data_IF_533046523216
#
_entry.id   IF_533046523216
#
_cell.length_a   1.000
_cell.length_b   1.000
_cell.length_c   1.000
_cell.angle_alpha   90.00
_cell.angle_beta   90.00
_cell.angle_gamma   90.00
#
_symmetry.space_group_name_H-M   'P 1'
#
loop_
_entity.id
_entity.type
_entity.pdbx_description
1 polymer ?
#
# COMPACT_ATOMS: atom_id res chain seq x y z
N UNK A 1 -13.88 13.31 -11.42
CA UNK A 1 -14.28 13.22 -9.53
C UNK A 1 -13.27 12.89 -9.51
N UNK A 2 -12.80 13.41 -8.08
CA UNK A 2 -11.60 12.99 -7.87
C UNK A 2 -11.78 11.77 -6.22
N UNK A 3 -11.44 10.82 -6.48
CA UNK A 3 -11.33 9.76 -5.44
C UNK A 3 -10.28 9.46 -4.94
N UNK A 4 -9.22 10.32 -5.02
CA UNK A 4 -7.90 9.80 -4.31
C UNK A 4 -7.96 10.74 -2.61
N UNK A 5 -9.33 11.53 -2.26
CA UNK A 5 -9.44 12.13 -1.20
C UNK A 5 -9.49 10.93 -0.23
N UNK A 6 -10.08 9.97 -0.95
CA UNK A 6 -11.05 8.56 0.04
C UNK A 6 -9.74 7.96 0.76
N UNK A 7 -10.01 8.28 2.32
CA UNK A 7 -8.68 7.36 3.53
C UNK A 7 -9.45 6.13 3.74
N UNK A 8 -8.87 5.39 3.98
CA UNK A 8 -8.91 3.52 4.04
C UNK A 8 -8.45 2.99 3.11
N UNK A 9 -9.39 1.61 3.15
CA UNK A 9 -9.16 0.70 2.29
C UNK A 9 -10.22 0.68 0.96
N UNK A 10 -9.35 -0.46 0.00
CA UNK A 10 -10.07 -0.38 -1.01
C UNK A 10 -10.58 -2.13 -1.07
N UNK A 11 -12.06 -2.33 -1.29
CA UNK A 11 -11.95 -4.25 -1.26
C UNK A 11 -12.00 -4.29 -2.47
N UNK A 12 -11.53 -5.38 -3.24
CA UNK A 12 -11.27 -5.57 -4.68
C UNK A 12 -11.90 -7.26 -4.31
N UNK A 13 -12.40 -7.73 -5.16
CA UNK A 13 -12.92 -8.99 -5.58
C UNK A 13 -11.77 -9.82 -6.35
N UNK A 14 -11.37 -11.23 -6.45
CA UNK A 14 -11.25 -11.82 -7.53
C UNK A 14 -11.47 -11.26 -8.80
N UNK A 15 -12.80 -10.98 -9.29
CA UNK A 15 -12.96 -10.80 -10.68
C UNK A 15 -13.13 -9.28 -11.10
N UNK A 16 -12.17 -8.64 -10.26
CA UNK A 16 -11.97 -6.85 -10.39
C UNK A 16 -13.13 -6.17 -10.23
N UNK A 17 -14.13 -6.45 -9.01
CA UNK A 17 -15.18 -5.50 -9.10
C UNK A 17 -14.81 -5.05 -7.44
N UNK A 18 -14.80 -3.44 -7.48
CA UNK A 18 -14.72 -2.91 -5.93
C UNK A 18 -15.72 -3.01 -5.49
N UNK A 19 -15.90 -3.87 -4.28
CA UNK A 19 -16.89 -4.23 -3.44
C UNK A 19 -17.10 -2.75 -2.29
N UNK A 20 -15.96 -2.34 -1.92
CA UNK A 20 -16.04 -0.91 -1.14
C UNK A 20 -14.97 -0.02 -1.25
N UNK A 21 -15.00 0.80 -1.00
CA UNK A 21 -14.04 2.54 -0.79
C UNK A 21 -14.12 2.68 0.79
N UNK A 22 -12.49 3.20 1.07
CA UNK A 22 -12.95 4.24 2.34
C UNK A 22 -13.04 3.08 3.80
N UNK A 23 -12.84 1.98 3.76
CA UNK A 23 -13.13 1.02 4.54
C UNK A 23 -11.83 1.24 5.49
N UNK A 24 -12.48 1.14 6.99
CA UNK A 24 -11.74 1.48 8.25
C UNK A 24 -11.28 -0.14 8.36
N UNK A 25 -9.73 -0.79 8.37
CA UNK A 25 -9.70 -2.01 8.65
C UNK A 25 -9.52 -2.18 10.11
N UNK A 26 -9.90 -2.54 10.80
CA UNK A 26 -10.14 -3.11 11.99
C UNK A 26 -9.51 -4.52 12.17
N UNK A 27 -8.01 -5.54 12.11
CA UNK A 27 -7.45 -6.61 12.22
C UNK A 27 -6.49 -5.78 12.92
N UNK A 28 -5.94 -7.23 13.76
CA UNK A 28 -4.92 -7.11 14.87
C UNK A 28 -3.59 -7.90 13.66
N UNK A 29 -2.34 -7.04 13.68
CA UNK A 29 -1.41 -7.68 13.41
C UNK A 29 -0.69 -8.94 14.94
N UNK A 30 -0.49 -10.15 14.75
CA UNK A 30 0.29 -10.71 15.55
C UNK A 30 1.37 -11.40 15.23
N UNK A 31 1.86 -11.01 14.13
CA UNK A 31 2.92 -11.57 13.35
C UNK A 31 4.43 -10.64 13.60
N UNK A 32 5.38 -10.63 12.97
CA UNK A 32 6.84 -9.97 13.31
C UNK A 32 6.37 -8.19 13.09
N UNK A 33 7.07 -7.52 14.68
CA UNK A 33 7.19 -6.00 13.99
C UNK A 33 7.48 -5.68 12.79
N UNK A 34 6.53 -4.74 12.20
CA UNK A 34 6.85 -4.20 11.29
C UNK A 34 8.57 -3.87 10.77
N UNK A 35 8.91 -3.45 9.62
CA UNK A 35 10.54 -2.43 9.51
C UNK A 35 9.74 -0.82 10.30
N UNK A 36 10.95 -0.03 10.68
CA UNK A 36 11.02 1.10 10.99
C UNK A 36 10.64 1.66 9.43
N UNK A 37 9.98 3.05 9.59
CA UNK A 37 9.46 3.85 8.10
C UNK A 37 8.49 3.38 7.64
N UNK A 38 7.55 2.41 8.02
CA UNK A 38 6.43 1.65 7.59
C UNK A 38 5.16 2.90 8.42
N UNK A 39 4.14 3.53 7.80
CA UNK A 39 3.09 4.37 8.28
C UNK A 39 1.93 2.88 8.62
N UNK A 40 0.35 3.46 8.86
CA UNK A 40 -0.61 3.35 8.82
C UNK A 40 -1.14 2.12 7.87
N UNK A 41 -1.01 3.00 6.50
CA UNK A 41 -1.45 1.90 5.59
C UNK A 41 -0.53 0.60 5.26
N UNK A 42 0.46 0.62 5.65
CA UNK A 42 1.64 -0.29 5.49
C UNK A 42 1.03 -1.23 6.56
N UNK A 43 0.53 -1.00 8.05
CA UNK A 43 0.05 -1.57 9.68
C UNK A 43 -1.43 -2.45 9.39
N UNK A 44 -2.34 -2.16 8.12
CA UNK A 44 -3.48 -2.15 8.08
C UNK A 44 -3.45 -3.31 6.81
N UNK A 45 -2.57 -3.60 6.25
CA UNK A 45 -2.18 -4.32 4.80
C UNK A 45 -1.98 -5.16 5.39
N UNK A 46 -0.59 -5.40 6.43
CA UNK A 46 0.21 -6.74 7.01
C UNK A 46 -1.17 -7.10 8.12
N UNK A 47 -1.99 -6.22 8.48
CA UNK A 47 -2.88 -6.90 9.54
C UNK A 47 -3.80 -8.05 8.93
N UNK A 48 -4.58 -7.19 7.55
CA UNK A 48 -5.59 -7.72 7.31
C UNK A 48 -4.90 -8.79 6.88
N UNK A 49 -4.14 -8.55 6.26
CA UNK A 49 -3.01 -9.49 5.44
C UNK A 49 -2.95 -11.47 6.45
N UNK A 50 -2.94 -11.28 7.75
CA UNK A 50 -2.51 -12.17 8.49
C UNK A 50 -3.32 -12.68 9.26
N UNK A 51 -4.95 -12.15 8.58
CA UNK A 51 -6.22 -12.75 9.32
C UNK A 51 -7.32 -13.27 8.21
N UNK A 52 -6.71 -12.77 6.99
CA UNK A 52 -7.45 -13.78 5.60
C UNK A 52 -6.87 -14.23 4.84
N UNK A 53 -7.15 -14.65 3.37
CA UNK A 53 -6.75 -15.27 2.64
C UNK A 53 -6.16 -14.10 1.27
N UNK A 54 -6.43 -12.78 2.11
CA UNK A 54 -6.23 -11.90 0.70
C UNK A 54 -4.99 -11.72 0.52
N UNK A 55 -4.83 -10.65 -0.61
CA UNK A 55 -3.34 -10.23 -0.94
C UNK A 55 -3.39 -8.28 -0.85
N UNK A 56 -2.95 -7.72 -0.20
CA UNK A 56 -2.84 -6.32 -0.12
C UNK A 56 -1.88 -5.33 -0.27
N UNK A 57 -1.89 -4.31 -0.91
CA UNK A 57 -1.07 -3.32 -1.62
C UNK A 57 -0.96 -1.75 -0.84
N UNK A 58 -0.37 -1.48 0.08
CA UNK A 58 0.00 -0.31 0.51
C UNK A 58 0.77 0.73 -0.70
N UNK A 59 0.46 1.86 -0.80
CA UNK A 59 1.63 2.88 -1.44
C UNK A 59 2.03 4.08 -0.58
N UNK A 60 3.35 3.89 -0.13
CA UNK A 60 4.00 5.05 0.46
C UNK A 60 3.85 6.33 -0.10
N UNK A 61 3.24 7.27 0.68
CA UNK A 61 2.72 8.64 0.38
C UNK A 61 4.34 9.17 0.13
N UNK A 62 5.38 8.99 1.02
CA UNK A 62 6.67 9.77 1.05
C UNK A 62 7.74 9.19 -0.03
N UNK A 63 7.60 7.84 -0.32
CA UNK A 63 8.12 7.39 -1.14
C UNK A 63 7.93 7.08 -2.54
N UNK A 64 6.70 6.82 -2.49
CA UNK A 64 5.43 6.05 -3.80
C UNK A 64 5.46 5.03 -4.34
N UNK A 65 6.88 3.98 -3.08
CA UNK A 65 7.21 2.62 -3.45
C UNK A 65 5.65 2.12 -3.13
N UNK A 66 5.42 1.17 -3.69
CA UNK A 66 4.15 -0.29 -3.43
C UNK A 66 4.91 -1.26 -3.18
N UNK A 67 4.04 -1.68 -1.71
CA UNK A 67 4.23 -2.72 -0.68
C UNK A 67 3.43 -3.69 -0.94
N UNK A 68 3.85 -4.78 -1.31
CA UNK A 68 2.83 -5.86 -1.33
C UNK A 68 2.85 -7.17 0.15
N UNK A 69 1.80 -7.31 0.34
CA UNK A 69 1.45 -8.21 1.70
C UNK A 69 1.08 -9.48 1.51
N UNK A 70 0.98 -10.83 2.32
CA UNK A 70 0.35 -11.96 2.49
C UNK A 70 0.76 -12.13 3.48
N UNK A 71 -0.31 -13.24 4.32
CA UNK A 71 -0.42 -13.79 5.38
C UNK A 71 0.24 -12.93 6.60
N UNK A 72 0.28 -11.81 6.23
CA UNK A 72 0.86 -10.57 7.43
C UNK A 72 2.27 -10.57 7.46
N UNK A 73 2.75 -10.67 6.35
CA UNK A 73 4.09 -9.96 6.03
C UNK A 73 4.34 -9.40 4.57
N UNK A 74 5.55 -8.83 4.38
CA UNK A 74 6.23 -8.04 3.05
C UNK A 74 7.02 -9.61 2.22
N UNK A 75 5.96 -9.28 0.87
CA UNK A 75 6.08 -10.31 -0.14
C UNK A 75 6.75 -9.41 -1.12
N UNK A 76 6.84 -8.61 -1.06
CA UNK A 76 7.99 -7.52 -2.11
C UNK A 76 7.86 -6.41 -2.30
N UNK A 77 8.54 -5.33 -2.64
CA UNK A 77 8.39 -3.52 -2.79
C UNK A 77 9.00 -3.36 -3.88
N UNK A 78 7.90 -2.37 -4.95
CA UNK A 78 8.31 -1.96 -6.33
C UNK A 78 8.47 -0.82 -5.97
N UNK A 79 9.57 -0.09 -6.38
CA UNK A 79 10.13 1.30 -6.91
C UNK A 79 9.42 1.66 -7.83
N UNK A 80 8.90 3.23 -7.16
CA UNK A 80 8.69 4.36 -8.45
C UNK A 80 9.31 4.22 -9.29
N UNK A 81 9.50 3.95 -10.64
CA UNK A 81 10.27 4.30 -11.49
C UNK A 81 10.01 6.08 -11.83
N UNK A 82 11.65 6.65 -11.66
CA UNK A 82 11.96 8.20 -12.12
C UNK A 82 11.87 8.04 -13.77
N UNK A 83 11.42 8.82 -13.96
CA UNK A 83 11.10 9.05 -15.60
C UNK A 83 12.39 9.81 -15.97
N UNK A 84 13.29 9.43 -16.95
CA UNK A 84 14.73 10.11 -16.79
C UNK A 84 14.80 11.74 -17.17
N UNK A 85 13.96 12.60 -17.11
CA UNK A 85 13.52 14.25 -17.84
C UNK A 85 13.21 14.89 -16.72
N UNK A 86 14.23 14.99 -15.48
CA UNK A 86 14.64 16.23 -14.92
C UNK A 86 16.54 16.40 -14.48
N UNK A 87 17.37 16.12 -15.68
CA UNK A 87 17.87 17.53 -15.46
C UNK A 87 17.68 18.55 -15.93
N UNK A 88 18.02 19.22 -14.59
CA UNK A 88 17.79 20.72 -15.11
C UNK A 88 19.38 20.96 -15.94
N UNK A 89 18.83 21.49 -17.50
CA UNK A 89 20.55 22.22 -17.94
C UNK A 89 20.72 23.48 -17.16
N UNK A 90 22.22 23.56 -16.73
CA UNK A 90 22.83 24.60 -15.77
C UNK A 90 22.68 25.55 -16.66
N UNK A 91 21.86 26.59 -16.29
CA UNK A 91 21.87 28.59 -16.80
C UNK A 91 23.27 28.78 -16.38
N UNK A 92 23.90 28.67 -17.78
CA UNK A 92 25.22 29.54 -18.30
C UNK A 92 25.63 31.09 -17.41
#
# INVERSE_FOLDING_TARGET
KEFSSIDGAFIIRDDGVVLAAGRYLNAAHHGEPMPQGLGARHSSAAAITGVTDSVALAISESSGKVTIFKGGSIVTTIEKTTSPTQKSVPII
#
